data_IF_479857651400
#
_entry.id   IF_479857651400
#
_cell.length_a   1.000
_cell.length_b   1.000
_cell.length_c   1.000
_cell.angle_alpha   90.00
_cell.angle_beta   90.00
_cell.angle_gamma   90.00
#
_symmetry.space_group_name_H-M   'P 1'
#
loop_
_entity.id
_entity.type
_entity.pdbx_description
1 polymer ?
#
# COMPACT_ATOMS: atom_id res chain seq x y z
N UNK A 1 -14.32 3.07 -11.94
CA UNK A 1 -12.95 3.14 -12.56
C UNK A 1 -12.29 2.24 -13.08
N UNK A 2 -11.62 1.29 -11.90
CA UNK A 2 -10.84 0.49 -12.59
C UNK A 2 -11.03 -0.48 -13.91
N UNK A 3 -12.68 -0.57 -13.71
CA UNK A 3 -12.92 -1.63 -14.98
C UNK A 3 -12.64 -0.32 -16.90
N UNK A 4 -12.81 0.82 -16.55
CA UNK A 4 -12.63 1.45 -17.28
C UNK A 4 -11.15 1.51 -17.59
N UNK A 5 -10.25 1.92 -16.72
CA UNK A 5 -8.71 1.80 -17.06
C UNK A 5 -8.25 0.78 -17.54
N UNK A 6 -8.65 -0.29 -17.09
CA UNK A 6 -8.45 -1.79 -17.95
C UNK A 6 -8.25 -1.79 -19.23
N UNK A 7 -9.97 -1.55 -19.37
CA UNK A 7 -10.51 -1.85 -20.96
C UNK A 7 -9.42 -0.46 -21.78
N UNK A 8 -9.28 0.94 -21.23
CA UNK A 8 -8.67 1.48 -22.19
C UNK A 8 -7.33 0.47 -22.68
N UNK A 9 -6.59 0.45 -21.44
CA UNK A 9 -5.45 -0.43 -21.83
C UNK A 9 -5.14 -1.49 -22.47
N UNK A 10 -6.28 -1.94 -22.17
CA UNK A 10 -6.41 -3.55 -23.32
C UNK A 10 -6.68 -2.90 -24.93
N UNK A 11 -7.06 -2.04 -25.14
CA UNK A 11 -7.55 -1.18 -26.20
C UNK A 11 -6.39 -0.28 -26.92
N UNK A 12 -5.58 0.24 -26.02
CA UNK A 12 -4.49 0.97 -26.72
C UNK A 12 -3.17 0.77 -26.44
N UNK A 13 -2.53 -0.16 -25.05
CA UNK A 13 -1.75 0.26 -24.53
C UNK A 13 -1.26 -1.43 -23.92
N UNK A 14 -1.36 -2.48 -24.86
CA UNK A 14 -1.06 -4.20 -24.87
C UNK A 14 -1.33 -4.73 -23.51
N UNK A 15 -2.45 -4.20 -22.58
CA UNK A 15 -3.03 -4.90 -21.90
C UNK A 15 -3.37 -6.28 -22.54
N UNK A 16 -3.11 -7.67 -21.96
CA UNK A 16 -4.73 -8.78 -22.94
C UNK A 16 -6.00 -8.47 -22.34
N UNK A 17 -6.49 -9.29 -23.20
CA UNK A 17 -7.96 -9.13 -22.62
C UNK A 17 -8.73 -9.75 -21.53
N UNK A 18 -7.85 -10.92 -21.40
CA UNK A 18 -7.85 -11.86 -20.62
C UNK A 18 -7.90 -11.02 -18.97
N UNK A 19 -7.13 -9.80 -18.68
CA UNK A 19 -6.57 -9.52 -17.83
C UNK A 19 -8.51 -9.19 -17.16
N UNK A 20 -8.43 -9.33 -15.87
CA UNK A 20 -9.81 -8.88 -14.76
C UNK A 20 -9.24 -7.88 -13.40
N UNK A 21 -9.97 -7.43 -12.93
CA UNK A 21 -9.92 -6.37 -12.09
C UNK A 21 -10.76 -7.19 -10.97
N UNK A 22 -10.18 -7.24 -9.48
CA UNK A 22 -10.64 -7.61 -8.30
C UNK A 22 -10.05 -6.65 -7.18
N UNK A 23 -10.27 -7.56 -6.08
CA UNK A 23 -10.08 -6.97 -4.45
C UNK A 23 -9.69 -8.02 -3.18
N UNK A 24 -8.95 -7.48 -2.65
CA UNK A 24 -8.09 -8.54 -1.49
C UNK A 24 -8.39 -7.96 -0.64
N UNK A 25 -8.47 -8.78 1.20
CA UNK A 25 -8.12 -8.09 1.94
C UNK A 25 -6.72 -7.73 3.00
N UNK A 26 -5.62 -7.50 1.77
CA UNK A 26 -4.64 -7.49 2.35
C UNK A 26 -4.11 -5.76 2.97
N UNK A 27 -3.43 -5.90 4.52
CA UNK A 27 -3.04 -4.58 4.85
C UNK A 27 -1.59 -4.12 4.95
N UNK A 28 -1.07 -4.92 3.75
CA UNK A 28 0.10 -4.84 3.97
C UNK A 28 0.86 -4.32 2.33
N UNK A 29 -0.07 -4.35 1.78
CA UNK A 29 -0.02 -3.83 -0.10
C UNK A 29 -1.22 -3.16 -0.66
N UNK A 30 -1.06 -2.24 -1.41
CA UNK A 30 -1.93 -1.10 -1.87
C UNK A 30 -2.32 -1.94 -2.85
N UNK A 31 -2.10 -2.92 -3.76
CA UNK A 31 -2.15 -3.91 -5.05
C UNK A 31 -1.51 -4.94 -5.15
N UNK A 32 -1.75 -5.84 -6.34
CA UNK A 32 -1.14 -6.76 -6.98
C UNK A 32 -1.57 -6.81 -7.84
N UNK A 33 -0.24 -7.30 -9.39
CA UNK A 33 -0.52 -7.85 -10.59
C UNK A 33 -0.52 -9.57 -10.46
N UNK A 34 -1.35 -9.83 -10.39
CA UNK A 34 -1.82 -11.91 -10.40
C UNK A 34 -1.58 -12.06 -11.88
N UNK A 35 0.03 -12.82 -11.97
CA UNK A 35 0.60 -12.85 -13.13
C UNK A 35 -0.69 -14.72 -13.87
N UNK A 36 -0.39 -15.49 -12.60
CA UNK A 36 -1.15 -16.91 -12.99
C UNK A 36 -2.90 -17.20 -12.93
N UNK A 37 -3.24 -15.84 -12.58
CA UNK A 37 -4.80 -15.59 -12.44
C UNK A 37 -5.10 -14.45 -13.77
N UNK A 38 -4.71 -14.09 -14.05
CA UNK A 38 -4.46 -12.85 -15.15
C UNK A 38 -5.41 -11.48 -14.71
N UNK A 39 -5.24 -11.39 -13.22
CA UNK A 39 -6.10 -10.35 -12.23
C UNK A 39 -5.27 -9.52 -11.41
N UNK A 40 -5.86 -8.27 -11.86
CA UNK A 40 -5.17 -6.76 -11.00
C UNK A 40 -6.14 -6.49 -9.71
N UNK A 41 -5.35 -6.92 -8.59
CA UNK A 41 -6.09 -7.06 -7.17
C UNK A 41 -5.75 -5.01 -6.28
N UNK A 42 -6.67 -4.53 -5.75
CA UNK A 42 -6.59 -3.10 -4.80
C UNK A 42 -6.82 -4.31 -3.89
N UNK A 43 -6.41 -3.75 -2.73
CA UNK A 43 -6.53 -4.17 -1.24
C UNK A 43 -7.87 -3.50 -1.04
N UNK A 44 -8.89 -3.62 -0.41
CA UNK A 44 -10.12 -3.02 0.28
C UNK A 44 -9.86 -2.20 1.56
N UNK A 45 -8.88 -2.52 2.30
CA UNK A 45 -8.65 -2.11 3.54
C UNK A 45 -7.93 -0.82 3.04
N UNK A 46 -6.62 -0.48 1.99
CA UNK A 46 -6.30 0.62 1.18
C UNK A 46 -7.29 1.49 0.35
N UNK A 47 -8.23 0.79 -0.49
CA UNK A 47 -8.83 2.06 -1.11
C UNK A 47 -9.76 2.97 -0.38
N UNK A 48 -10.35 2.39 1.14
CA UNK A 48 -10.98 2.77 2.17
C UNK A 48 -10.24 4.15 2.65
N UNK A 49 -9.29 4.51 2.31
CA UNK A 49 -8.19 5.34 2.74
C UNK A 49 -7.59 6.46 1.73
N UNK A 50 -7.50 6.21 0.54
CA UNK A 50 -6.65 6.31 -0.18
C UNK A 50 -7.74 7.76 -1.16
N UNK A 51 -6.77 8.28 -1.40
CA UNK A 51 -7.77 9.24 -2.53
C UNK A 51 -8.17 8.54 -3.56
N UNK A 52 -8.65 9.26 -4.57
CA UNK A 52 -9.04 9.00 -6.29
C UNK A 52 -7.73 8.82 -7.12
N UNK A 53 -6.50 9.53 -6.59
CA UNK A 53 -5.77 9.87 -7.65
C UNK A 53 -4.65 8.90 -7.15
N UNK A 54 -4.54 8.49 -5.49
CA UNK A 54 -3.73 7.37 -5.25
C UNK A 54 -4.06 5.94 -5.87
N UNK A 55 -5.59 5.98 -5.79
CA UNK A 55 -6.03 4.30 -6.24
C UNK A 55 -5.70 3.92 -7.75
N UNK A 56 -5.71 5.60 -8.47
CA UNK A 56 -5.61 5.55 -9.76
C UNK A 56 -4.38 5.07 -10.09
N UNK A 57 -3.26 5.46 -9.74
CA UNK A 57 -1.93 5.45 -9.73
C UNK A 57 -1.66 4.09 -9.13
N UNK A 58 -2.10 3.95 -8.17
CA UNK A 58 -1.53 1.97 -7.70
C UNK A 58 -2.35 1.23 -9.12
N UNK A 59 -3.91 1.60 -9.62
CA UNK A 59 -4.18 0.61 -10.38
C UNK A 59 -3.31 0.71 -11.87
N UNK A 60 -2.68 1.68 -11.98
CA UNK A 60 -2.10 2.14 -13.74
C UNK A 60 -0.03 1.61 -12.99
N UNK A 61 -0.08 1.27 -11.89
CA UNK A 61 1.44 0.97 -11.00
C UNK A 61 1.11 -0.91 -12.05
N UNK A 62 -0.06 -2.06 -11.24
CA UNK A 62 -0.55 -2.96 -11.37
C UNK A 62 -0.65 -3.16 -13.21
N UNK A 63 -1.29 -2.26 -13.71
CA UNK A 63 -1.30 -2.42 -15.06
C UNK A 63 -0.39 -2.58 -15.50
N UNK A 64 1.08 -1.86 -15.74
CA UNK A 64 2.23 -1.79 -16.32
C UNK A 64 2.28 -3.06 -15.90
N UNK A 65 2.80 -3.59 -14.50
CA UNK A 65 3.31 -4.72 -14.61
C UNK A 65 2.55 -5.87 -15.69
N UNK A 66 1.61 -5.98 -15.80
CA UNK A 66 0.77 -6.93 -16.28
C UNK A 66 1.00 -6.52 -17.73
N UNK A 67 1.50 -5.44 -18.02
CA UNK A 67 1.54 -5.24 -19.46
C UNK A 67 2.97 -5.76 -19.72
N UNK A 68 4.17 -5.48 -19.18
CA UNK A 68 5.42 -5.62 -19.20
C UNK A 68 5.88 -7.52 -19.08
N UNK A 69 5.39 -8.01 -17.89
CA UNK A 69 5.40 -9.13 -17.57
C UNK A 69 5.91 -9.52 -16.32
N UNK A 70 6.61 -10.51 -15.88
CA UNK A 70 6.88 -10.53 -14.34
C UNK A 70 8.36 -10.59 -14.21
N UNK A 71 8.89 -10.77 -15.04
CA UNK A 71 10.17 -10.74 -15.04
C UNK A 71 10.61 -9.08 -15.31
N UNK A 72 10.23 -8.20 -15.60
CA UNK A 72 10.61 -7.38 -15.31
C UNK A 72 9.70 -6.78 -14.26
N UNK A 73 10.81 -6.27 -12.78
CA UNK A 73 10.41 -5.81 -11.50
C UNK A 73 9.93 -4.29 -11.84
N UNK A 74 10.65 -3.57 -11.07
CA UNK A 74 10.42 -2.00 -11.10
C UNK A 74 11.86 -1.74 -11.95
N UNK A 75 12.36 -2.57 -12.94
CA UNK A 75 13.34 -1.90 -13.72
C UNK A 75 12.84 -0.95 -14.92
N UNK A 76 13.93 -0.33 -15.57
CA UNK A 76 13.95 0.55 -17.01
C UNK A 76 12.57 -0.04 -18.10
N UNK A 77 12.70 -0.99 -17.96
CA UNK A 77 11.45 -1.46 -19.28
C UNK A 77 9.84 -1.09 -17.99
N UNK A 78 9.70 -1.71 -17.11
CA UNK A 78 8.18 -1.38 -16.46
C UNK A 78 8.03 0.28 -16.26
N UNK A 79 9.41 1.02 -15.57
CA UNK A 79 9.32 2.54 -15.41
C UNK A 79 8.76 2.88 -16.32
N UNK A 80 9.64 3.00 -17.68
CA UNK A 80 8.83 3.66 -19.13
C UNK A 80 7.98 3.41 -19.21
N UNK A 81 7.22 1.90 -19.27
CA UNK A 81 5.67 1.56 -19.52
C UNK A 81 4.98 2.35 -17.92
N UNK A 82 5.04 2.58 -17.07
CA UNK A 82 4.58 3.17 -15.94
C UNK A 82 4.39 4.70 -16.65
N UNK A 83 5.33 5.32 -16.55
CA UNK A 83 4.98 6.68 -16.88
C UNK A 83 4.50 7.04 -18.26
N UNK A 84 4.41 6.23 -19.14
CA UNK A 84 4.19 6.36 -20.47
C UNK A 84 2.25 6.23 -20.51
N UNK A 85 1.68 4.97 -19.37
CA UNK A 85 0.81 4.67 -19.17
C UNK A 85 -0.23 6.08 -18.07
N UNK A 86 0.68 6.96 -17.51
CA UNK A 86 0.26 8.04 -16.32
C UNK A 86 0.20 7.56 -14.66
N UNK A 87 0.93 6.59 -14.88
CA UNK A 87 1.52 6.66 -13.62
C UNK A 87 2.95 6.74 -13.15
N UNK A 88 3.07 7.59 -11.49
CA UNK A 88 4.24 8.05 -11.55
C UNK A 88 5.22 7.02 -11.38
N UNK A 89 4.80 5.98 -11.20
CA UNK A 89 6.43 4.66 -11.26
C UNK A 89 6.91 4.82 -10.23
N UNK A 90 6.65 5.63 -8.97
CA UNK A 90 7.02 5.45 -8.03
C UNK A 90 6.79 3.78 -7.21
N UNK A 91 7.67 3.62 -6.20
CA UNK A 91 7.84 2.48 -5.24
C UNK A 91 6.72 2.52 -4.79
N UNK A 92 5.27 2.20 -4.06
CA UNK A 92 4.78 2.07 -3.31
C UNK A 92 5.29 0.90 -2.03
N UNK A 93 6.58 0.33 -2.23
CA UNK A 93 6.91 -0.29 -0.82
C UNK A 93 6.67 0.45 0.47
N UNK A 94 6.31 -0.33 1.11
CA UNK A 94 5.65 0.50 2.77
C UNK A 94 4.51 1.14 3.01
N UNK A 95 3.75 1.26 2.18
CA UNK A 95 2.63 1.90 2.66
C UNK A 95 1.75 0.51 3.35
N UNK A 96 2.24 0.56 5.09
CA UNK A 96 1.05 0.06 5.68
C UNK A 96 -0.32 0.76 5.75
N UNK A 97 -0.83 0.59 5.31
CA UNK A 97 -2.56 1.50 5.06
C UNK A 97 -3.16 1.62 6.02
N UNK A 98 -2.95 0.45 6.98
CA UNK A 98 -3.91 0.16 8.03
C UNK A 98 -3.33 1.24 9.43
N UNK A 99 -4.20 1.77 9.74
CA UNK A 99 -4.02 2.97 11.29
C UNK A 99 -3.00 1.94 12.38
N UNK A 100 -1.80 2.11 12.85
CA UNK A 100 -1.15 1.21 13.57
C UNK A 100 -2.30 0.64 14.66
N UNK A 101 -2.11 -0.76 15.10
CA UNK A 101 -2.97 -1.20 16.35
C UNK A 101 -2.33 -0.59 17.56
N UNK A 102 -0.94 -0.23 17.89
CA UNK A 102 -0.57 0.46 19.04
C UNK A 102 -0.27 1.27 18.83
N UNK A 103 -0.22 2.62 19.85
CA UNK A 103 0.34 3.68 19.97
C UNK A 103 1.27 4.07 21.25
N UNK A 104 2.35 3.97 20.87
CA UNK A 104 3.56 3.92 21.91
C UNK A 104 3.57 5.38 22.51
N UNK A 105 3.56 5.53 23.66
CA UNK A 105 3.63 7.60 23.98
C UNK A 105 4.49 7.77 25.56
N UNK A 106 5.56 8.56 25.16
CA UNK A 106 6.48 8.95 26.65
C UNK A 106 6.35 10.42 26.72
N UNK A 107 5.84 10.34 28.20
CA UNK A 107 5.71 12.27 28.91
C UNK A 107 7.18 13.33 28.26
N UNK A 108 8.12 12.79 27.00
CA UNK A 108 8.53 13.74 26.67
C UNK A 108 8.09 13.91 25.32
N UNK A 109 6.77 13.63 25.21
CA UNK A 109 5.93 13.98 23.48
C UNK A 109 6.84 13.17 22.20
N UNK A 110 7.25 12.24 22.48
CA UNK A 110 7.62 11.12 21.53
C UNK A 110 6.62 10.05 21.93
N UNK A 111 6.48 9.67 20.21
CA UNK A 111 5.43 8.58 19.62
C UNK A 111 5.77 7.89 19.27
N UNK A 112 5.41 6.43 18.86
CA UNK A 112 5.92 5.17 18.24
C UNK A 112 4.76 4.73 17.67
N UNK A 113 4.75 3.75 16.61
CA UNK A 113 3.31 3.22 15.91
C UNK A 113 3.84 2.12 15.58
N UNK A 114 2.88 1.23 16.31
CA UNK A 114 3.39 -0.58 15.43
C UNK A 114 1.93 -1.44 15.24
N UNK A 115 2.01 -2.24 14.78
CA UNK A 115 1.52 -3.26 13.93
C UNK A 115 1.22 -4.49 14.86
N UNK A 116 2.14 -4.88 15.30
CA UNK A 116 2.25 -5.64 16.14
C UNK A 116 3.18 -5.42 17.61
N UNK A 117 3.07 -5.69 18.81
CA UNK A 117 3.44 -5.25 19.87
C UNK A 117 3.81 -6.48 20.34
N UNK A 118 5.78 -6.77 20.60
CA UNK A 118 6.20 -7.88 21.02
C UNK A 118 5.96 -8.25 22.82
N UNK A 119 5.95 -8.79 23.84
CA UNK A 119 5.94 -8.79 24.88
C UNK A 119 6.80 -8.61 25.87
N UNK A 120 8.31 -7.96 25.06
CA UNK A 120 9.21 -7.63 25.69
C UNK A 120 8.65 -5.66 25.88
N UNK A 121 8.35 -5.67 24.35
CA UNK A 121 8.04 -4.01 24.69
C UNK A 121 6.87 -3.71 24.79
N UNK A 122 5.87 -4.35 25.52
CA UNK A 122 4.34 -4.18 26.22
C UNK A 122 5.15 -3.84 27.58
N UNK A 123 6.25 -4.48 27.88
CA UNK A 123 6.23 -4.25 29.67
C UNK A 123 7.54 -3.97 30.09
N UNK A 124 8.39 -3.13 29.53
CA UNK A 124 9.93 -2.76 29.13
C UNK A 124 10.47 -2.04 28.26
N UNK A 125 9.38 -0.76 26.94
CA UNK A 125 9.92 -0.57 26.39
C UNK A 125 11.05 1.18 26.98
N UNK A 126 12.11 1.14 26.66
CA UNK A 126 12.31 2.33 27.34
C UNK A 126 12.86 3.36 26.32
N UNK A 127 12.31 4.67 26.27
CA UNK A 127 12.53 5.16 25.33
C UNK A 127 13.97 6.54 25.60
N UNK A 128 14.47 5.78 24.68
CA UNK A 128 16.62 5.85 24.01
C UNK A 128 16.54 7.72 24.10
N UNK A 129 15.26 8.80 23.93
CA UNK A 129 15.71 10.06 24.23
C UNK A 129 15.89 11.05 25.58
N UNK A 130 15.04 9.65 26.78
CA UNK A 130 14.79 10.53 27.63
C UNK A 130 14.77 9.24 28.77
N UNK A 131 15.09 8.23 28.71
CA UNK A 131 15.26 6.86 29.85
C UNK A 131 13.67 6.21 30.29
N UNK A 132 12.86 7.08 30.08
CA UNK A 132 11.73 6.74 30.20
C UNK A 132 10.97 5.35 29.72
N UNK A 133 10.11 4.78 30.77
CA UNK A 133 8.92 3.77 29.91
C UNK A 133 8.49 4.27 29.29
N UNK A 134 8.06 3.65 27.83
CA UNK A 134 6.68 3.77 26.90
C UNK A 134 5.62 3.20 27.42
N UNK A 135 4.47 4.27 27.61
CA UNK A 135 3.31 3.32 27.41
C UNK A 135 2.67 3.16 26.36
N UNK A 136 2.03 1.71 26.45
CA UNK A 136 1.78 1.15 24.95
C UNK A 136 0.15 1.11 25.25
N UNK A 137 -0.54 1.68 24.28
CA UNK A 137 -2.13 1.25 24.43
C UNK A 137 -2.34 1.26 22.96
N UNK A 138 -3.69 0.26 22.63
CA UNK A 138 -4.43 0.06 21.52
C UNK A 138 -4.94 1.45 21.15
N UNK A 139 -4.51 1.59 19.77
CA UNK A 139 -5.22 2.29 18.59
C UNK A 139 -6.68 2.27 18.37
N UNK A 140 -7.29 3.17 19.22
CA UNK A 140 -9.00 2.85 18.81
C UNK A 140 -9.44 3.32 17.29
N UNK A 141 -8.42 4.07 16.34
CA UNK A 141 -8.21 4.26 14.95
C UNK A 141 -9.50 5.68 14.97
N UNK A 142 -9.39 6.65 16.37
CA UNK A 142 -9.84 7.76 16.06
C UNK A 142 -8.95 8.80 15.70
N UNK A 143 -8.43 9.50 14.59
CA UNK A 143 -7.50 10.51 14.15
C UNK A 143 -7.72 11.70 15.31
N UNK A 144 -6.46 12.36 15.40
CA UNK A 144 -6.71 13.59 16.47
C UNK A 144 -7.28 14.44 15.97
N UNK A 145 -8.47 15.08 16.47
CA UNK A 145 -8.83 16.07 16.07
C UNK A 145 -7.81 17.37 15.73
N UNK A 146 -7.51 18.27 14.57
CA UNK A 146 -7.06 19.20 14.40
C UNK A 146 -7.50 20.39 15.07
#
# INVERSE_FOLDING_TARGET
>A
MARRLLARHQAQSGLGTQWTFGFDLSTARAGVCRYRETRIDLSVSYCLRATRADIENTLLHEIAHAIVGAEHGHDAVWQRKAREIGSTAERCHDLTHTAARWVGECGCRRRWFRQRLSRRLRHGAICKACGRTVAWRWNTGEEPAG
#
